data_IF_696400139925
#
_entry.id   IF_696400139925
#
_cell.length_a   1.000
_cell.length_b   1.000
_cell.length_c   1.000
_cell.angle_alpha   90.00
_cell.angle_beta   90.00
_cell.angle_gamma   90.00
#
_symmetry.space_group_name_H-M   'P 1'
#
loop_
_entity.id
_entity.type
_entity.pdbx_description
1 polymer ?
#
# COMPACT_ATOMS: atom_id res chain seq x y z
N UNK A 1 45.02 -25.57 -65.26
CA UNK A 1 44.45 -24.25 -64.70
C UNK A 1 42.97 -24.87 -64.65
N UNK A 2 42.40 -25.10 -63.72
CA UNK A 2 41.05 -25.65 -62.99
C UNK A 2 40.81 -24.83 -61.72
N UNK A 3 39.94 -24.00 -61.97
CA UNK A 3 38.70 -23.13 -61.02
C UNK A 3 38.00 -23.56 -60.44
N UNK A 4 37.44 -23.58 -59.41
CA UNK A 4 36.12 -24.41 -58.79
C UNK A 4 35.71 -24.45 -57.50
N UNK A 5 35.15 -24.08 -56.05
CA UNK A 5 34.46 -22.94 -56.26
C UNK A 5 34.20 -22.46 -54.83
N UNK A 6 34.48 -21.59 -54.52
CA UNK A 6 34.17 -21.70 -52.76
C UNK A 6 32.37 -21.89 -52.17
N UNK A 7 32.10 -22.28 -51.71
CA UNK A 7 30.80 -22.93 -51.13
C UNK A 7 30.96 -22.11 -49.14
N UNK A 8 30.81 -20.72 -49.59
CA UNK A 8 30.99 -20.18 -48.30
C UNK A 8 28.97 -20.79 -47.88
N UNK A 9 28.83 -21.55 -46.55
CA UNK A 9 27.87 -21.72 -46.06
C UNK A 9 27.80 -21.03 -44.54
N UNK A 10 26.64 -20.01 -45.14
CA UNK A 10 26.28 -18.79 -43.96
C UNK A 10 25.20 -19.62 -43.28
N UNK A 11 25.50 -20.54 -41.93
CA UNK A 11 24.53 -20.91 -41.25
C UNK A 11 24.09 -19.80 -40.38
N UNK A 12 22.55 -19.46 -40.90
CA UNK A 12 21.93 -18.75 -39.93
C UNK A 12 21.25 -20.05 -38.75
N UNK A 13 22.23 -18.97 -37.58
CA UNK A 13 21.35 -19.62 -36.43
C UNK A 13 20.14 -18.38 -36.09
N UNK A 14 18.90 -19.34 -36.18
CA UNK A 14 18.16 -18.71 -35.38
C UNK A 14 18.04 -19.13 -34.26
N UNK A 15 18.37 -17.63 -33.25
CA UNK A 15 17.77 -18.04 -31.72
C UNK A 15 16.38 -17.80 -31.59
N UNK A 16 15.90 -18.43 -31.37
CA UNK A 16 14.40 -18.18 -30.89
C UNK A 16 14.54 -17.95 -29.56
N UNK A 17 14.79 -16.72 -29.23
CA UNK A 17 14.33 -16.20 -27.97
C UNK A 17 13.35 -15.82 -27.14
N UNK A 18 12.80 -17.32 -26.73
CA UNK A 18 11.55 -17.64 -26.27
C UNK A 18 11.51 -16.81 -24.98
N UNK A 19 11.02 -16.05 -24.38
CA UNK A 19 10.61 -15.17 -22.95
C UNK A 19 10.25 -16.64 -22.28
N UNK A 20 10.31 -17.03 -21.43
CA UNK A 20 9.75 -17.71 -20.78
C UNK A 20 8.25 -17.05 -19.56
N UNK A 21 7.00 -17.18 -20.55
CA UNK A 21 5.66 -16.52 -19.43
C UNK A 21 6.10 -17.34 -18.20
N UNK A 22 6.28 -15.89 -17.37
CA UNK A 22 6.46 -16.76 -15.94
C UNK A 22 4.61 -17.28 -15.76
N UNK A 23 3.98 -17.79 -15.04
CA UNK A 23 2.98 -18.42 -14.72
C UNK A 23 2.41 -17.37 -13.73
N UNK A 24 0.92 -16.41 -14.06
CA UNK A 24 0.82 -15.29 -13.37
C UNK A 24 0.13 -16.01 -11.94
N UNK A 25 0.68 -15.75 -10.39
CA UNK A 25 0.28 -16.17 -9.34
C UNK A 25 -1.21 -15.37 -9.20
N UNK A 26 -2.19 -16.18 -8.75
CA UNK A 26 -3.44 -15.54 -8.40
C UNK A 26 -3.67 -15.65 -7.29
N UNK A 27 -4.27 -14.68 -6.67
CA UNK A 27 -4.82 -14.37 -4.90
C UNK A 27 -5.46 -14.15 -5.15
N UNK A 28 -6.75 -14.23 -4.23
CA UNK A 28 -7.91 -13.90 -3.72
C UNK A 28 -7.95 -13.34 -2.55
N UNK A 29 -8.60 -12.23 -2.46
CA UNK A 29 -8.78 -11.21 -1.14
C UNK A 29 -9.80 -11.64 0.38
N UNK A 30 -9.14 -12.52 1.51
CA UNK A 30 -10.18 -12.97 2.24
C UNK A 30 -11.14 -11.55 3.08
N UNK A 31 -10.96 -10.53 2.90
CA UNK A 31 -11.22 -8.79 3.08
C UNK A 31 -11.28 -7.89 2.76
N UNK A 32 -12.26 -7.32 2.88
CA UNK A 32 -12.04 -5.46 1.92
C UNK A 32 -10.20 -5.12 2.58
N UNK A 33 -9.51 -4.92 1.49
CA UNK A 33 -8.30 -4.39 1.50
C UNK A 33 -7.94 -2.81 0.55
N UNK A 34 -7.24 -2.14 1.48
CA UNK A 34 -6.93 -1.05 0.49
C UNK A 34 -5.93 -1.67 -0.16
N UNK A 35 -5.65 -0.89 -1.61
CA UNK A 35 -4.49 -1.02 -2.37
C UNK A 35 -3.60 0.44 -2.33
N UNK A 36 -2.97 0.54 -1.75
CA UNK A 36 -1.56 1.39 -1.48
C UNK A 36 -0.76 1.55 -2.58
N UNK A 37 -0.36 3.10 -2.63
CA UNK A 37 0.89 3.13 -3.90
C UNK A 37 2.20 2.83 -3.20
N UNK A 38 2.14 2.16 -1.94
CA UNK A 38 3.62 1.47 -1.99
C UNK A 38 3.53 0.73 -0.24
N UNK A 39 4.78 0.27 -0.34
CA UNK A 39 4.78 -0.83 1.21
C UNK A 39 4.62 -0.29 1.99
N UNK A 40 3.82 0.40 3.13
CA UNK A 40 3.35 0.83 4.05
C UNK A 40 2.08 2.11 4.30
N UNK A 41 1.83 1.85 5.54
CA UNK A 41 0.90 2.74 6.09
C UNK A 41 0.65 4.31 5.59
N UNK A 42 2.33 4.91 5.52
CA UNK A 42 2.43 5.98 4.91
C UNK A 42 2.46 6.06 3.35
N UNK A 43 1.90 5.42 2.66
CA UNK A 43 1.62 5.71 1.52
C UNK A 43 0.42 5.75 1.34
N UNK A 44 -0.68 6.34 0.32
CA UNK A 44 -1.89 7.03 -0.15
C UNK A 44 -2.31 5.89 -0.55
N UNK A 45 -3.84 5.60 -0.26
CA UNK A 45 -4.70 4.15 -0.85
C UNK A 45 -5.06 4.94 -2.03
N UNK A 46 -4.72 3.98 -3.29
CA UNK A 46 -5.21 4.22 -4.61
C UNK A 46 -6.24 3.51 -5.23
N UNK A 47 -7.17 2.48 -4.26
CA UNK A 47 -8.12 1.90 -4.21
C UNK A 47 -8.61 1.26 -3.26
N UNK A 48 -9.79 0.04 -3.62
CA UNK A 48 -10.18 -1.08 -2.52
C UNK A 48 -10.80 -2.11 -3.65
N UNK A 49 -9.96 -3.34 -3.19
CA UNK A 49 -10.20 -4.57 -3.78
C UNK A 49 -11.00 -5.26 -2.44
N UNK A 50 -12.58 -5.50 -2.72
CA UNK A 50 -13.35 -5.81 -2.34
C UNK A 50 -13.19 -7.33 -2.14
N UNK A 51 -13.58 -7.94 -0.94
CA UNK A 51 -13.49 -9.51 -0.45
C UNK A 51 -14.02 -10.53 -1.57
N UNK A 52 -13.44 -11.33 -1.93
CA UNK A 52 -12.96 -12.18 -3.01
C UNK A 52 -12.73 -11.74 -4.35
N UNK A 53 -12.36 -10.34 -4.37
CA UNK A 53 -11.44 -10.32 -5.77
C UNK A 53 -9.88 -10.99 -5.94
N UNK A 54 -10.57 -11.27 -7.30
CA UNK A 54 -8.95 -11.42 -7.74
C UNK A 54 -7.83 -10.92 -8.07
N UNK A 55 -7.07 -11.17 -7.67
CA UNK A 55 -5.78 -10.19 -7.86
C UNK A 55 -4.49 -11.17 -8.62
N UNK A 56 -3.84 -10.63 -9.54
CA UNK A 56 -2.57 -11.33 -9.87
C UNK A 56 -1.33 -10.90 -9.00
N UNK A 57 -0.62 -11.58 -8.00
CA UNK A 57 0.18 -11.56 -7.09
C UNK A 57 1.21 -11.74 -8.13
N UNK A 58 1.90 -10.47 -8.21
CA UNK A 58 3.29 -10.11 -8.32
C UNK A 58 4.41 -10.59 -8.01
N UNK A 59 4.21 -10.49 -6.08
CA UNK A 59 5.03 -10.80 -5.12
C UNK A 59 5.20 -10.30 -4.26
N UNK A 60 6.06 -10.45 -3.22
CA UNK A 60 6.10 -10.02 -1.39
C UNK A 60 7.71 -9.35 -1.28
N UNK A 61 7.46 -8.10 -0.59
CA UNK A 61 8.92 -7.72 -0.04
C UNK A 61 9.66 -8.90 0.87
N UNK A 62 10.42 -9.74 0.76
CA UNK A 62 11.21 -10.16 1.64
C UNK A 62 11.15 -9.69 2.96
N UNK A 63 11.27 -10.34 4.35
CA UNK A 63 11.27 -10.20 5.82
C UNK A 63 9.70 -8.64 6.03
N UNK A 64 8.98 -8.39 5.19
CA UNK A 64 7.92 -6.99 4.98
C UNK A 64 6.92 -8.06 4.90
N UNK A 65 5.27 -7.55 5.52
CA UNK A 65 3.79 -7.97 5.39
C UNK A 65 3.42 -7.78 4.20
N UNK A 66 4.14 -6.87 3.05
CA UNK A 66 3.26 -6.12 1.77
C UNK A 66 3.45 -7.16 0.39
N UNK A 67 2.60 -7.61 -0.74
CA UNK A 67 2.94 -7.81 -1.56
C UNK A 67 2.16 -6.71 -2.64
N UNK A 68 2.65 -6.36 -3.48
CA UNK A 68 2.77 -6.17 -4.59
C UNK A 68 1.39 -7.00 -5.53
N UNK A 69 0.28 -6.29 -5.77
CA UNK A 69 -1.01 -7.24 -6.97
C UNK A 69 -1.36 -5.81 -7.76
N UNK A 70 -2.17 -6.62 -9.07
CA UNK A 70 -2.86 -6.25 -9.65
C UNK A 70 -4.50 -6.38 -9.76
N UNK A 71 -4.94 -5.92 -9.17
CA UNK A 71 -6.68 -5.93 -8.85
C UNK A 71 -7.16 -4.70 -9.78
N UNK A 72 -7.81 -5.39 -11.24
CA UNK A 72 -8.91 -5.48 -12.41
C UNK A 72 -8.17 -4.02 -12.39
N UNK A 73 -6.69 -3.95 -13.24
CA UNK A 73 -5.66 -3.16 -13.81
C UNK A 73 -5.56 -2.34 -12.41
N UNK A 74 -5.07 -2.43 -11.33
CA UNK A 74 -4.97 -1.86 -10.16
C UNK A 74 -3.85 -2.13 -9.69
N UNK A 75 -2.60 -1.38 -10.34
CA UNK A 75 -1.02 -2.20 -9.03
C UNK A 75 -0.65 -1.10 -8.08
N UNK A 76 -1.10 -2.20 -7.17
CA UNK A 76 -0.61 -1.51 -5.74
C UNK A 76 -0.07 -2.72 -4.90
N UNK A 77 -0.41 -2.49 -3.65
CA UNK A 77 0.86 -2.58 -2.40
C UNK A 77 -0.81 -3.06 -1.26
N UNK A 78 -0.68 -4.67 -1.06
CA UNK A 78 -1.81 -4.66 0.02
C UNK A 78 -1.15 -5.37 0.97
N UNK A 79 -1.34 -5.78 2.26
CA UNK A 79 -1.20 -7.11 3.50
C UNK A 79 -0.95 -8.36 2.73
N UNK A 80 -0.12 -9.09 2.98
CA UNK A 80 -0.53 -10.45 2.45
C UNK A 80 -1.05 -11.64 3.58
N UNK A 81 -1.55 -11.02 4.97
CA UNK A 81 -2.26 -11.93 6.03
C UNK A 81 -3.49 -11.82 5.28
N UNK A 82 -4.00 -10.85 4.41
CA UNK A 82 -5.16 -11.30 3.96
C UNK A 82 -5.58 -11.24 2.42
N UNK A 83 -4.47 -12.15 1.64
CA UNK A 83 -4.02 -12.77 0.55
C UNK A 83 -4.33 -14.02 0.61
N UNK A 84 -5.40 -14.83 -0.27
CA UNK A 84 -4.86 -16.27 -0.23
C UNK A 84 -4.84 -16.82 -1.28
N UNK A 85 -3.92 -18.35 -1.55
CA UNK A 85 -3.79 -18.43 -2.88
C UNK A 85 -4.55 -19.54 -2.80
N UNK A 86 -4.60 -20.36 -4.34
CA UNK A 86 -5.01 -22.09 -4.27
C UNK A 86 -3.99 -22.65 -4.69
N UNK A 87 -3.66 -23.58 -3.14
CA UNK A 87 -2.41 -24.30 -3.41
C UNK A 87 -3.27 -25.81 -3.64
N UNK A 88 -3.43 -26.45 -4.95
CA UNK A 88 -4.05 -27.61 -4.85
C UNK A 88 -5.45 -28.06 -4.60
N UNK A 89 -6.10 -26.94 -4.71
CA UNK A 89 -7.31 -27.40 -4.08
C UNK A 89 -7.49 -26.38 -2.44
N UNK A 90 -6.86 -25.97 -1.55
CA UNK A 90 -6.56 -25.58 -0.59
C UNK A 90 -6.75 -24.16 -0.42
N UNK A 91 -7.26 -23.33 0.05
CA UNK A 91 -7.01 -21.78 0.02
C UNK A 91 -5.87 -21.81 1.37
N UNK A 92 -4.94 -21.18 0.90
CA UNK A 92 -3.65 -20.91 1.97
C UNK A 92 -3.36 -19.38 2.02
N UNK A 93 -3.42 -18.88 3.20
CA UNK A 93 -2.61 -17.33 3.27
C UNK A 93 -1.52 -17.39 3.43
N UNK A 94 -1.07 -16.16 2.39
CA UNK A 94 -0.04 -16.18 1.19
C UNK A 94 1.15 -15.86 2.45
N UNK A 95 1.22 -14.37 3.96
CA UNK A 95 1.56 -14.65 4.65
C UNK A 95 2.71 -15.65 5.66
N UNK A 96 1.77 -16.86 5.87
CA UNK A 96 2.18 -18.03 6.36
C UNK A 96 3.11 -18.85 5.70
N UNK A 97 2.61 -19.10 4.74
CA UNK A 97 3.39 -20.50 3.93
C UNK A 97 4.27 -19.60 2.60
N UNK A 98 4.34 -18.09 2.22
CA UNK A 98 5.02 -17.86 1.21
C UNK A 98 6.16 -18.46 0.02
N UNK A 99 7.21 -19.43 0.68
CA UNK A 99 8.43 -20.13 0.97
C UNK A 99 7.69 -20.89 0.18
N UNK A 100 6.53 -21.97 0.78
CA UNK A 100 6.36 -22.89 0.33
C UNK A 100 5.54 -23.13 -0.68
N UNK A 101 4.66 -22.02 -1.28
CA UNK A 101 3.71 -21.64 -2.12
C UNK A 101 5.02 -21.31 -3.30
N UNK A 102 5.78 -20.86 -3.31
CA UNK A 102 6.47 -19.71 -4.15
C UNK A 102 6.45 -19.14 -4.19
N UNK A 103 6.17 -17.57 -3.53
CA UNK A 103 5.52 -16.47 -3.68
C UNK A 103 7.11 -15.75 -4.36
N UNK A 104 6.77 -14.83 -5.13
CA UNK A 104 7.97 -14.25 -5.90
C UNK A 104 8.38 -13.27 -4.63
N UNK A 105 10.01 -13.08 -4.47
CA UNK A 105 10.12 -11.67 -4.05
C UNK A 105 10.38 -10.64 -4.65
N UNK A 106 9.75 -9.78 -4.69
CA UNK A 106 9.86 -7.78 -5.26
C UNK A 106 10.86 -7.57 -4.59
N UNK A 107 11.44 -6.14 -4.71
CA UNK A 107 11.89 -4.95 -4.28
C UNK A 107 11.38 -4.35 -4.46
N UNK A 108 11.44 -3.08 -3.33
CA UNK A 108 10.55 -1.63 -3.63
C UNK A 108 11.77 -0.87 -3.03
N UNK A 109 11.95 0.03 -4.25
CA UNK A 109 13.05 1.10 -4.30
C UNK A 109 12.20 2.51 -3.51
N UNK A 110 11.69 2.47 -2.62
CA UNK A 110 11.37 4.28 -2.07
C UNK A 110 12.39 5.10 -2.75
N UNK A 111 12.15 5.41 -3.95
CA UNK A 111 12.49 6.76 -4.30
C UNK A 111 12.08 8.16 -3.62
N UNK A 112 13.00 8.49 -2.81
CA UNK A 112 12.97 9.23 -1.65
C UNK A 112 12.48 10.20 -1.96
N UNK A 113 11.07 10.85 -1.66
CA UNK A 113 9.73 12.05 -1.60
C UNK A 113 9.71 12.45 -3.05
N UNK A 114 8.77 11.54 -3.40
CA UNK A 114 7.58 12.26 -4.33
C UNK A 114 6.35 13.26 -2.86
N UNK A 115 7.29 14.23 -2.14
CA UNK A 115 6.30 15.19 -2.07
C UNK A 115 5.47 15.32 -3.41
N UNK A 116 4.14 15.61 -3.34
CA UNK A 116 3.55 15.85 -4.56
C UNK A 116 4.26 16.95 -5.00
N UNK A 117 5.26 17.08 -5.84
CA UNK A 117 6.15 18.38 -6.79
C UNK A 117 4.14 19.14 -6.84
N UNK A 118 3.92 20.40 -6.07
CA UNK A 118 3.03 20.83 -6.84
C UNK A 118 2.85 20.92 -8.37
N UNK A 119 1.97 20.73 -8.64
CA UNK A 119 2.09 20.73 -10.13
C UNK A 119 2.16 21.79 -10.63
N UNK A 120 3.35 21.94 -11.60
CA UNK A 120 3.73 23.17 -11.81
C UNK A 120 3.19 23.75 -12.92
N UNK A 121 2.18 24.55 -13.31
CA UNK A 121 1.57 24.32 -14.93
C UNK A 121 2.99 24.48 -15.88
N UNK A 122 2.50 23.85 -16.90
CA UNK A 122 3.21 23.89 -18.03
C UNK A 122 2.98 25.22 -18.53
N UNK A 123 4.18 25.79 -19.27
CA UNK A 123 4.04 27.18 -19.84
C UNK A 123 2.99 27.57 -21.18
N UNK A 124 1.97 27.84 -20.57
CA UNK A 124 0.69 28.15 -21.34
C UNK A 124 -0.18 27.73 -20.45
N UNK A 125 -0.48 27.07 -19.37
CA UNK A 125 -1.85 26.77 -18.83
C UNK A 125 -2.58 27.80 -18.15
N UNK A 126 -3.81 28.21 -18.32
CA UNK A 126 -4.28 28.73 -17.63
C UNK A 126 -4.69 27.93 -16.10
N UNK A 127 -4.00 28.47 -14.96
CA UNK A 127 -4.20 28.30 -13.71
C UNK A 127 -5.42 28.92 -13.31
N UNK A 128 -6.31 27.49 -13.62
CA UNK A 128 -7.30 27.52 -12.22
C UNK A 128 -6.50 27.01 -11.38
N UNK A 129 -6.75 27.88 -10.18
CA UNK A 129 -5.98 28.03 -8.79
C UNK A 129 -6.28 26.48 -8.01
N UNK A 130 -5.15 26.26 -7.16
CA UNK A 130 -5.63 24.95 -6.40
C UNK A 130 -6.60 24.35 -6.05
N UNK A 131 -7.10 22.93 -6.84
CA UNK A 131 -7.83 22.19 -6.05
C UNK A 131 -7.48 22.59 -4.65
N UNK A 132 -8.99 23.28 -3.80
CA UNK A 132 -8.19 23.10 -2.23
C UNK A 132 -7.55 22.45 -1.29
N UNK A 133 -6.49 22.80 -1.06
CA UNK A 133 -5.45 22.44 0.05
C UNK A 133 -6.85 21.45 1.20
N UNK A 134 -6.67 19.97 1.39
CA UNK A 134 -6.53 19.45 2.35
C UNK A 134 -6.36 20.30 3.97
N UNK A 135 -6.97 21.15 4.14
CA UNK A 135 -6.35 21.56 5.57
C UNK A 135 -5.66 20.53 6.03
N UNK A 136 -4.52 20.10 6.32
CA UNK A 136 -3.24 19.92 7.06
C UNK A 136 -3.68 20.20 8.51
N UNK A 137 -4.76 19.83 9.80
CA UNK A 137 -4.63 20.54 10.43
C UNK A 137 -3.38 20.22 11.61
N UNK A 138 -2.80 20.99 12.16
CA UNK A 138 -1.48 21.00 12.71
C UNK A 138 -1.69 21.37 14.63
N UNK A 139 -1.61 20.09 15.17
CA UNK A 139 -2.19 19.99 16.65
C UNK A 139 -1.30 21.02 16.93
N UNK A 140 -1.72 22.27 17.83
CA UNK A 140 -1.05 23.60 18.88
C UNK A 140 -0.09 22.37 20.21
N UNK A 141 1.13 22.86 20.30
CA UNK A 141 1.77 22.18 21.12
C UNK A 141 1.67 21.73 22.93
N UNK A 142 0.30 22.58 23.01
CA UNK A 142 0.05 22.26 24.05
C UNK A 142 -1.01 20.78 24.13
N UNK A 143 -1.50 20.56 22.95
CA UNK A 143 -2.33 19.27 22.75
C UNK A 143 -0.95 18.84 23.12
N UNK A 144 -0.11 18.72 22.31
CA UNK A 144 1.36 17.25 22.30
C UNK A 144 1.30 17.16 23.66
N UNK A 145 1.84 18.41 24.44
CA UNK A 145 2.36 18.20 25.61
C UNK A 145 1.42 17.62 26.69
N UNK A 146 -0.05 17.97 26.50
CA UNK A 146 -1.33 16.86 27.08
C UNK A 146 -1.29 15.31 26.54
N UNK A 147 -0.93 14.97 25.59
CA UNK A 147 -1.15 13.40 25.14
C UNK A 147 -0.23 13.14 25.64
N UNK A 148 1.49 13.52 25.89
CA UNK A 148 2.42 13.02 26.50
C UNK A 148 2.14 12.65 27.89
N UNK A 149 1.56 13.84 28.36
CA UNK A 149 1.57 13.96 30.16
C UNK A 149 0.33 12.51 30.63
N UNK A 150 -0.79 12.71 29.72
CA UNK A 150 -1.60 11.66 29.94
C UNK A 150 -2.14 10.78 29.24
N UNK A 151 -1.12 9.43 28.92
CA UNK A 151 -1.40 8.52 28.08
C UNK A 151 -2.45 8.07 28.29
N UNK A 152 -3.05 7.61 27.17
CA UNK A 152 -4.64 6.64 26.99
C UNK A 152 -4.59 5.26 27.13
N UNK A 153 -5.36 4.67 27.53
CA UNK A 153 -5.32 2.89 27.27
C UNK A 153 -4.98 2.71 25.46
N UNK A 154 -4.14 1.84 25.05
CA UNK A 154 -3.77 1.31 23.77
C UNK A 154 -5.01 0.62 23.45
N UNK A 155 -5.62 0.86 22.56
CA UNK A 155 -6.52 0.27 21.97
C UNK A 155 -6.19 -0.47 20.18
N UNK A 156 -5.75 -1.82 20.33
CA UNK A 156 -5.30 -2.51 19.28
C UNK A 156 -6.54 -2.82 18.54
N UNK A 157 -6.65 -2.66 16.87
CA UNK A 157 -7.00 -2.69 15.95
C UNK A 157 -6.43 -3.88 15.00
N UNK A 158 -7.19 -4.18 14.12
CA UNK A 158 -6.34 -4.65 12.97
C UNK A 158 -6.46 -3.85 12.07
N UNK A 159 -5.18 -3.74 11.85
CA UNK A 159 -4.83 -2.84 10.37
C UNK A 159 -4.06 -1.48 11.18
N UNK A 160 -4.03 -0.52 9.73
CA UNK A 160 -3.52 0.88 10.19
C UNK A 160 -4.01 2.02 10.31
N UNK A 161 -3.36 2.49 11.02
CA UNK A 161 -4.14 4.15 11.70
C UNK A 161 -3.79 4.99 10.51
N UNK A 162 -4.40 5.70 10.09
CA UNK A 162 -4.78 6.36 9.03
C UNK A 162 -5.45 7.69 8.89
N UNK A 163 -4.84 8.95 8.55
CA UNK A 163 -5.86 9.87 8.63
C UNK A 163 -7.26 9.67 7.73
N UNK A 164 -8.26 10.63 7.88
CA UNK A 164 -9.27 10.15 7.41
C UNK A 164 -10.01 8.85 7.59
N UNK A 165 -9.68 7.71 8.48
CA UNK A 165 -10.44 6.24 8.83
C UNK A 165 -11.06 6.64 9.99
N UNK A 166 -12.32 6.26 9.80
CA UNK A 166 -12.97 5.85 10.74
C UNK A 166 -12.86 4.75 12.01
N UNK A 167 -12.54 5.53 13.37
CA UNK A 167 -12.76 4.48 14.33
C UNK A 167 -13.97 3.68 14.68
N UNK A 168 -13.84 2.56 15.08
CA UNK A 168 -14.80 1.66 15.57
C UNK A 168 -15.69 2.19 16.74
N UNK A 169 -17.14 2.06 16.82
CA UNK A 169 -18.07 2.33 17.86
C UNK A 169 -17.32 1.94 19.21
N UNK A 170 -17.00 1.28 19.53
CA UNK A 170 -16.47 0.73 21.02
C UNK A 170 -15.40 1.20 21.47
N UNK A 171 -14.58 2.01 20.42
CA UNK A 171 -13.21 2.41 20.80
C UNK A 171 -13.72 4.06 21.43
N UNK A 172 -14.16 4.39 23.22
CA UNK A 172 -13.71 5.31 23.60
C UNK A 172 -12.42 6.18 23.62
N UNK A 173 -13.36 7.54 23.48
CA UNK A 173 -11.93 8.55 23.09
C UNK A 173 -11.70 9.31 24.57
N UNK A 174 -10.51 9.62 25.06
CA UNK A 174 -10.58 11.03 25.80
C UNK A 174 -10.34 12.20 25.76
N UNK A 175 -11.15 13.28 25.75
CA UNK A 175 -11.06 14.39 25.96
C UNK A 175 -9.97 15.40 26.20
N UNK A 176 -9.57 16.19 25.20
CA UNK A 176 -8.54 16.83 25.40
C UNK A 176 -8.82 18.29 26.17
N UNK A 177 -8.47 19.18 27.22
CA UNK A 177 -8.85 20.61 27.89
C UNK A 177 -8.67 21.28 26.81
N UNK A 178 -9.57 22.45 26.27
CA UNK A 178 -9.59 23.28 25.34
C UNK A 178 -9.07 23.03 24.37
N UNK A 179 -9.99 22.20 23.52
CA UNK A 179 -9.62 21.27 22.31
C UNK A 179 -11.04 20.78 21.38
N UNK A 180 -10.95 20.81 20.30
CA UNK A 180 -12.01 20.26 19.81
C UNK A 180 -12.43 18.87 19.49
N UNK A 181 -10.77 17.86 19.42
CA UNK A 181 -10.65 17.13 18.91
C UNK A 181 -10.28 16.47 20.09
N UNK A 182 -10.82 14.77 19.89
CA UNK A 182 -10.49 13.88 20.88
C UNK A 182 -9.10 12.83 20.74
N UNK A 183 -8.79 12.11 21.97
CA UNK A 183 -7.06 11.64 21.67
C UNK A 183 -7.80 10.28 22.10
N UNK A 184 -6.89 9.06 21.11
CA UNK A 184 -6.85 7.77 21.65
C UNK A 184 -5.67 7.25 21.37
N UNK A 185 -5.44 5.75 21.84
CA UNK A 185 -3.93 5.68 20.97
C UNK A 185 -4.28 3.98 20.69
N UNK A 186 -3.96 4.03 19.13
CA UNK A 186 -4.21 2.91 18.70
C UNK A 186 -3.55 2.19 17.99
N UNK A 187 -3.13 0.86 18.13
CA UNK A 187 -1.77 0.66 17.94
C UNK A 187 -0.70 0.80 17.83
N UNK A 188 -0.53 1.10 19.43
CA UNK A 188 0.88 2.07 20.31
C UNK A 188 0.51 3.82 19.78
N UNK A 189 0.38 4.33 18.71
CA UNK A 189 0.03 5.63 18.26
C UNK A 189 -1.07 6.80 18.47
N UNK A 190 -0.52 7.28 19.03
CA UNK A 190 -1.56 8.98 19.37
C UNK A 190 -2.01 9.10 18.06
N UNK A 191 -3.62 9.16 18.51
CA UNK A 191 -4.28 9.81 17.33
C UNK A 191 -5.75 10.96 17.72
N UNK A 192 -5.68 11.62 16.92
CA UNK A 192 -6.90 12.97 16.82
C UNK A 192 -7.98 12.17 16.44
N UNK A 193 -8.95 12.76 16.82
CA UNK A 193 -10.44 12.13 15.94
C UNK A 193 -11.83 12.87 16.34
N UNK A 194 -11.89 13.19 15.27
CA UNK A 194 -13.09 14.04 15.33
C UNK A 194 -14.43 13.35 16.12
N UNK A 195 -15.26 14.16 17.19
CA UNK A 195 -15.96 13.53 17.83
C UNK A 195 -17.06 13.23 17.29
N UNK A 196 -17.73 13.98 16.42
CA UNK A 196 -18.78 14.09 15.51
C UNK A 196 -18.63 13.43 14.58
N UNK A 197 -17.78 12.90 13.74
CA UNK A 197 -17.78 11.75 12.53
C UNK A 197 -17.22 10.74 13.02
N UNK A 198 -16.18 10.64 14.58
CA UNK A 198 -15.68 9.43 14.28
C UNK A 198 -14.34 9.55 13.42
N UNK A 199 -13.73 10.04 13.00
CA UNK A 199 -12.65 10.29 12.06
C UNK A 199 -11.33 10.89 12.30
N UNK A 200 -10.47 9.65 12.29
CA UNK A 200 -9.39 10.23 12.53
C UNK A 200 -8.51 11.99 11.71
N UNK A 201 -8.09 12.38 12.43
CA UNK A 201 -8.04 14.25 11.75
C UNK A 201 -6.56 14.21 11.79
N UNK A 202 -5.65 13.43 12.63
CA UNK A 202 -4.08 13.84 12.79
C UNK A 202 -3.54 12.17 13.36
N UNK A 203 -2.32 11.93 12.95
CA UNK A 203 -1.53 10.52 13.44
C UNK A 203 -0.58 10.99 13.86
N UNK A 204 -0.28 10.93 14.96
CA UNK A 204 1.37 11.32 16.08
C UNK A 204 2.43 10.23 15.17
N UNK A 205 3.65 10.75 14.93
CA UNK A 205 4.57 9.87 14.41
C UNK A 205 5.66 9.94 15.39
#
# INVERSE_FOLDING_TARGET
MTLKRNILLAGAVLLASGGLAQAEMMATTVNDLNVRAGPGPQYPTVGLATRGSTAVLDGCIEGSRWCRVDVNGMRGWVYADYLQVDQGGSPVIVEQHRAEIGVPSVTYESTASVVPAEPQPAPGDELLGPVGAVETITPPETVRTYIETNPAQTVQLGGDVVVGAEVPDDVTFQSIPDYEYRYVRINDRPVLVDPGTRRIVYVYQ
#
